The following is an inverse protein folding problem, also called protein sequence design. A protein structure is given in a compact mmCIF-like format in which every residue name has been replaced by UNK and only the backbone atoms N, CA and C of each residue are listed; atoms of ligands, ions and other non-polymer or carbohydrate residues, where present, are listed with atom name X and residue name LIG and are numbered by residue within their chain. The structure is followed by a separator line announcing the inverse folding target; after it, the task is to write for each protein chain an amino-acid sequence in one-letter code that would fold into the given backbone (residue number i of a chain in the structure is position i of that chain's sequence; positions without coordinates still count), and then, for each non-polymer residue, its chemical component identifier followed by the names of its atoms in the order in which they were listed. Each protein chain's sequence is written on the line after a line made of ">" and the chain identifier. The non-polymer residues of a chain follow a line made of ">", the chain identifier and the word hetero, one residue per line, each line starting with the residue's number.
data_IF_158188173168
#
_entry.id   IF_158188173168
#
_cell.length_a   1.000
_cell.length_b   1.000
_cell.length_c   1.000
_cell.angle_alpha   90.00
_cell.angle_beta   90.00
_cell.angle_gamma   90.00
#
_symmetry.space_group_name_H-M   'P 1'
#
loop_
_entity.id
_entity.type
_entity.pdbx_description
1 polymer ?
#
# COMPACT_ATOMS: atom_id res chain seq x y z
N UNK A 1 29.97 -37.41 -62.16
CA UNK A 1 28.40 -36.87 -61.26
C UNK A 1 28.96 -35.99 -60.25
N UNK A 2 29.19 -35.16 -60.17
CA UNK A 2 29.69 -34.10 -59.23
C UNK A 2 28.82 -32.86 -58.83
N UNK A 3 27.71 -32.93 -58.10
CA UNK A 3 26.61 -32.01 -57.84
C UNK A 3 27.50 -30.77 -57.28
N UNK A 4 26.92 -29.72 -57.81
CA UNK A 4 27.57 -28.19 -57.96
C UNK A 4 26.61 -27.54 -56.68
N UNK A 5 26.73 -27.43 -55.17
CA UNK A 5 26.33 -26.77 -54.03
C UNK A 5 25.72 -25.34 -54.70
N UNK A 6 24.68 -25.16 -54.93
CA UNK A 6 24.42 -23.53 -55.17
C UNK A 6 24.28 -22.76 -53.43
N UNK A 7 25.18 -22.04 -53.38
CA UNK A 7 25.19 -21.03 -52.38
C UNK A 7 24.23 -20.06 -52.49
N UNK A 8 23.33 -19.79 -51.27
CA UNK A 8 22.19 -18.86 -51.43
C UNK A 8 22.87 -17.49 -51.17
N UNK A 9 22.73 -16.62 -51.54
CA UNK A 9 23.06 -14.61 -51.06
C UNK A 9 22.41 -14.52 -50.08
N UNK A 10 23.18 -13.44 -49.26
CA UNK A 10 22.82 -12.81 -47.92
C UNK A 10 21.94 -11.61 -47.99
N UNK A 11 20.70 -11.42 -48.38
CA UNK A 11 19.95 -10.33 -47.84
C UNK A 11 19.16 -10.05 -46.68
N UNK A 12 20.10 -8.98 -46.80
CA UNK A 12 19.27 -7.52 -45.47
C UNK A 12 18.10 -8.04 -44.60
N UNK A 13 18.73 -7.36 -43.46
CA UNK A 13 17.70 -6.47 -42.71
C UNK A 13 16.68 -6.86 -41.96
N UNK A 14 16.80 -6.61 -40.65
CA UNK A 14 16.01 -6.42 -39.33
C UNK A 14 14.33 -6.22 -39.62
N UNK A 15 13.36 -7.23 -39.30
CA UNK A 15 11.94 -7.17 -39.17
C UNK A 15 11.94 -6.82 -37.61
N UNK A 16 12.53 -5.95 -37.29
CA UNK A 16 12.21 -4.73 -36.07
C UNK A 16 10.57 -5.36 -35.15
N UNK A 17 10.89 -6.80 -34.55
CA UNK A 17 9.47 -6.90 -34.08
C UNK A 17 9.17 -5.75 -32.95
N UNK A 18 7.80 -5.48 -32.97
CA UNK A 18 7.03 -4.66 -32.56
C UNK A 18 6.85 -4.94 -30.79
N UNK A 19 7.40 -4.70 -29.95
CA UNK A 19 8.03 -5.36 -28.53
C UNK A 19 5.54 -5.53 -28.66
N UNK A 20 5.40 -6.37 -28.18
CA UNK A 20 3.58 -7.20 -27.94
C UNK A 20 3.36 -5.64 -27.06
N UNK A 21 1.67 -5.36 -27.73
CA UNK A 21 1.53 -4.37 -27.48
C UNK A 21 0.63 -4.74 -25.83
N UNK A 22 1.05 -4.61 -24.91
CA UNK A 22 0.76 -4.70 -23.63
C UNK A 22 -1.06 -4.40 -23.77
N UNK A 23 -1.80 -5.52 -23.26
CA UNK A 23 -3.62 -5.21 -23.43
C UNK A 23 -3.85 -4.36 -21.80
N UNK A 24 -4.22 -3.33 -22.40
CA UNK A 24 -4.12 -2.20 -20.83
C UNK A 24 -5.25 -2.90 -20.03
N UNK A 25 -4.81 -3.21 -18.55
CA UNK A 25 -5.44 -3.83 -18.06
C UNK A 25 -5.86 -2.72 -17.24
N UNK A 26 -7.38 -2.83 -17.13
CA UNK A 26 -7.91 -1.39 -16.22
C UNK A 26 -7.80 -1.23 -14.91
N UNK A 27 -7.76 -0.25 -14.11
CA UNK A 27 -7.30 -0.18 -12.83
C UNK A 27 -8.37 -0.51 -11.82
N UNK A 28 -8.13 -0.97 -10.87
CA UNK A 28 -8.84 -1.58 -9.90
C UNK A 28 -9.63 -0.55 -8.89
N UNK A 29 -10.84 -0.36 -9.47
CA UNK A 29 -11.27 0.58 -8.80
C UNK A 29 -12.68 -0.25 -8.58
N UNK A 30 -13.35 0.39 -7.41
CA UNK A 30 -15.03 0.10 -7.01
C UNK A 30 -15.57 0.44 -8.04
N UNK A 31 -16.82 -0.36 -7.91
CA UNK A 31 -18.15 -0.47 -9.36
C UNK A 31 -18.45 0.88 -9.70
N UNK A 32 -18.84 1.34 -10.74
CA UNK A 32 -19.37 2.38 -10.36
C UNK A 32 -20.70 3.01 -9.97
N UNK A 33 -21.09 2.09 -9.22
CA UNK A 33 -22.26 2.57 -8.62
C UNK A 33 -21.85 2.43 -6.66
N UNK A 34 -20.99 1.99 -6.50
CA UNK A 34 -20.10 2.10 -5.73
C UNK A 34 -20.47 3.21 -4.69
N UNK A 35 -21.03 3.56 -3.32
CA UNK A 35 -21.32 4.35 -2.19
C UNK A 35 -19.58 5.42 -2.13
N UNK A 36 -18.58 4.82 -2.17
CA UNK A 36 -17.60 5.40 -1.74
C UNK A 36 -17.07 6.58 -2.53
N UNK A 37 -17.77 6.14 -3.99
CA UNK A 37 -17.76 7.54 -5.20
C UNK A 37 -18.48 8.72 -4.70
N UNK A 38 -17.65 9.64 -4.89
CA UNK A 38 -19.09 11.17 -4.58
C UNK A 38 -19.71 11.19 -5.54
N UNK A 39 -21.14 11.78 -4.82
CA UNK A 39 -22.27 11.37 -5.82
C UNK A 39 -22.31 11.99 -7.09
N UNK A 40 -21.24 12.91 -7.87
CA UNK A 40 -20.73 13.46 -8.98
C UNK A 40 -20.29 12.96 -9.77
N UNK A 41 -19.73 11.39 -8.95
CA UNK A 41 -18.71 10.85 -9.75
C UNK A 41 -19.46 8.88 -9.88
N UNK A 42 -20.93 8.70 -9.27
CA UNK A 42 -20.87 7.55 -9.43
C UNK A 42 -22.55 7.15 -9.94
N UNK A 43 -22.37 5.54 -10.27
CA UNK A 43 -23.71 5.31 -11.07
C UNK A 43 -23.73 6.04 -12.87
N UNK A 44 -24.93 6.87 -12.63
CA UNK A 44 -25.00 7.31 -14.26
C UNK A 44 -23.81 8.52 -14.69
N UNK A 45 -23.76 9.10 -14.25
CA UNK A 45 -22.34 9.68 -13.78
C UNK A 45 -21.26 9.18 -13.95
N UNK A 46 -20.84 8.24 -14.00
CA UNK A 46 -19.38 7.98 -14.05
C UNK A 46 -18.89 7.30 -15.18
N UNK A 47 -17.88 7.57 -15.20
CA UNK A 47 -17.07 7.45 -16.77
C UNK A 47 -16.01 6.73 -16.25
N UNK A 48 -15.54 6.03 -17.14
CA UNK A 48 -14.36 5.16 -17.04
C UNK A 48 -12.88 5.87 -16.51
N UNK A 49 -12.73 6.86 -17.26
CA UNK A 49 -11.47 7.86 -16.77
C UNK A 49 -11.65 8.63 -15.21
N UNK A 50 -12.62 8.03 -14.80
CA UNK A 50 -12.68 8.31 -13.33
C UNK A 50 -11.98 7.21 -12.24
N UNK A 51 -11.59 6.28 -13.03
CA UNK A 51 -11.04 4.91 -12.58
C UNK A 51 -9.47 5.30 -12.49
N UNK A 52 -8.87 6.16 -13.44
CA UNK A 52 -7.98 6.36 -13.62
C UNK A 52 -7.24 7.51 -12.74
N UNK A 53 -8.03 8.67 -12.60
CA UNK A 53 -8.20 9.78 -11.56
C UNK A 53 -7.72 9.82 -9.97
N UNK A 54 -8.68 8.22 -9.67
CA UNK A 54 -8.95 8.30 -8.66
C UNK A 54 -7.57 6.81 -8.47
N UNK A 55 -7.15 6.27 -8.98
CA UNK A 55 -5.76 5.60 -8.85
C UNK A 55 -4.76 5.61 -8.00
N UNK A 56 -4.59 5.08 -6.90
CA UNK A 56 -3.73 5.34 -6.02
C UNK A 56 -3.96 6.70 -4.94
N UNK A 57 -5.35 7.25 -5.00
CA UNK A 57 -5.86 8.40 -4.00
C UNK A 57 -6.17 7.98 -3.27
N UNK A 58 -6.79 8.49 -1.98
CA UNK A 58 -6.80 8.25 -0.54
C UNK A 58 -8.21 7.52 -0.42
N UNK A 59 -8.84 8.33 -1.74
CA UNK A 59 -10.52 6.96 -1.46
C UNK A 59 -10.10 5.94 -1.97
N UNK A 60 -9.59 5.22 -2.16
CA UNK A 60 -9.39 3.92 -2.61
C UNK A 60 -8.66 3.05 -1.68
N UNK A 61 -7.88 3.91 -0.61
CA UNK A 61 -7.11 3.72 0.37
C UNK A 61 -8.01 2.55 1.21
N UNK A 62 -7.25 1.53 1.66
CA UNK A 62 -7.79 0.63 3.19
C UNK A 62 -7.62 1.15 4.26
N UNK A 63 -6.54 2.31 4.53
CA UNK A 63 -6.55 2.86 5.51
C UNK A 63 -7.42 4.02 5.47
N UNK A 64 -8.34 4.42 4.82
CA UNK A 64 -9.34 5.48 4.98
C UNK A 64 -10.85 5.25 4.99
N UNK A 65 -11.31 5.84 5.80
CA UNK A 65 -12.84 5.74 5.55
C UNK A 65 -13.35 7.24 5.88
N UNK A 66 -14.90 6.73 5.74
CA UNK A 66 -15.56 7.92 5.10
C UNK A 66 -16.06 8.50 6.23
N UNK A 67 -16.24 9.72 6.63
CA UNK A 67 -16.77 10.25 8.16
C UNK A 67 -17.72 9.52 8.38
N UNK A 68 -18.48 10.49 9.83
CA UNK A 68 -19.27 9.94 10.85
C UNK A 68 -20.58 10.24 9.70
N UNK A 69 -21.77 10.65 9.48
CA UNK A 69 -22.90 11.03 8.69
C UNK A 69 -23.04 12.73 9.34
N UNK A 70 -22.35 12.66 10.31
CA UNK A 70 -22.82 14.01 11.02
C UNK A 70 -21.65 15.01 11.02
N UNK A 71 -20.37 14.58 10.82
CA UNK A 71 -19.60 15.10 10.05
C UNK A 71 -18.86 15.25 8.70
N UNK A 72 -20.21 14.72 8.06
CA UNK A 72 -19.86 14.69 6.88
C UNK A 72 -20.94 15.66 5.61
N UNK A 73 -22.00 16.35 6.79
CA UNK A 73 -22.77 17.49 6.81
C UNK A 73 -22.18 18.95 6.31
N UNK A 74 -20.39 18.79 7.20
CA UNK A 74 -20.39 20.77 6.95
C UNK A 74 -19.48 21.35 6.18
N UNK A 75 -19.93 20.94 4.80
CA UNK A 75 -19.42 21.31 3.53
C UNK A 75 -20.38 21.35 2.55
N UNK A 76 -21.35 22.04 2.82
CA UNK A 76 -22.06 22.38 1.57
C UNK A 76 -21.72 23.91 0.92
N UNK A 77 -20.69 24.68 1.23
CA UNK A 77 -20.41 26.09 0.91
C UNK A 77 -19.67 25.92 0.33
N UNK A 78 -18.33 25.22 0.12
CA UNK A 78 -17.62 25.27 -0.64
C UNK A 78 -17.14 23.99 -2.34
N UNK A 79 -18.14 23.14 -1.68
CA UNK A 79 -18.11 21.86 -2.55
C UNK A 79 -17.13 21.50 -2.82
N UNK A 80 -16.33 20.91 -1.32
CA UNK A 80 -14.92 20.46 -1.35
C UNK A 80 -15.57 18.92 -1.33
N UNK A 81 -15.02 17.66 -1.71
CA UNK A 81 -15.07 16.44 -1.83
C UNK A 81 -14.82 16.20 -0.10
N UNK A 82 -16.01 14.94 0.09
CA UNK A 82 -16.00 14.54 1.49
C UNK A 82 -14.82 13.98 2.24
N UNK A 83 -14.14 15.01 2.90
CA UNK A 83 -13.32 14.84 3.67
C UNK A 83 -13.54 12.75 4.18
N UNK A 84 -11.82 12.36 4.47
CA UNK A 84 -12.09 10.73 4.65
C UNK A 84 -11.17 10.90 5.73
N UNK A 85 -11.04 9.66 6.94
CA UNK A 85 -10.51 9.49 7.87
C UNK A 85 -9.70 8.50 7.07
N UNK A 86 -8.16 9.22 7.46
CA UNK A 86 -6.78 8.05 7.68
C UNK A 86 -6.16 7.65 8.92
N UNK A 87 -6.39 6.46 9.31
CA UNK A 87 -5.55 5.58 10.24
C UNK A 87 -4.07 4.97 10.57
N UNK A 88 -3.59 5.23 9.17
CA UNK A 88 -2.43 4.77 8.75
C UNK A 88 -1.57 6.04 8.01
N UNK A 89 -1.93 7.31 8.02
CA UNK A 89 -1.21 8.50 7.24
C UNK A 89 0.39 8.23 7.66
N UNK A 90 1.01 8.75 6.86
CA UNK A 90 2.45 8.73 7.17
C UNK A 90 3.19 9.92 7.47
N UNK A 91 2.39 11.14 7.64
CA UNK A 91 2.84 12.12 8.77
C UNK A 91 2.22 12.41 10.12
N UNK A 92 0.92 11.00 10.17
CA UNK A 92 0.35 11.13 11.43
C UNK A 92 0.24 9.75 11.80
N UNK A 93 1.64 9.01 12.00
CA UNK A 93 1.29 7.78 12.54
C UNK A 93 0.99 7.64 13.81
N UNK A 94 -0.73 6.97 13.90
CA UNK A 94 -1.20 6.05 14.22
C UNK A 94 -2.81 7.18 15.18
N UNK A 95 -2.80 8.28 14.63
CA UNK A 95 -3.94 9.22 14.86
C UNK A 95 -4.88 9.56 13.62
N UNK A 96 -5.95 9.35 14.47
CA UNK A 96 -6.76 10.27 12.79
C UNK A 96 -6.45 11.20 12.41
N UNK A 97 -6.02 11.27 10.85
CA UNK A 97 -6.11 12.04 10.43
C UNK A 97 -7.03 12.44 8.93
N UNK A 98 -7.95 13.89 9.05
CA UNK A 98 -8.20 13.86 8.16
C UNK A 98 -7.84 14.40 6.54
N UNK A 99 -8.04 13.48 5.46
CA UNK A 99 -7.88 13.67 4.30
C UNK A 99 -8.70 13.37 3.07
N UNK A 100 -8.20 14.25 2.23
CA UNK A 100 -8.88 14.41 0.57
C UNK A 100 -8.99 13.24 0.39
N UNK A 101 -10.20 12.87 -0.44
CA UNK A 101 -10.74 11.63 -1.72
C UNK A 101 -9.43 11.80 -2.76
N UNK A 102 -8.72 12.78 -3.17
CA UNK A 102 -7.75 12.98 -4.32
C UNK A 102 -6.41 13.60 -3.93
N UNK A 103 -6.33 13.02 -2.31
CA UNK A 103 -4.77 13.00 -2.36
C UNK A 103 -4.00 11.58 -2.72
N UNK A 104 -3.01 12.39 -2.67
CA UNK A 104 -1.69 10.74 -2.90
C UNK A 104 -0.97 10.70 -1.45
N UNK A 105 -0.87 9.09 -0.84
CA UNK A 105 -0.35 8.78 0.61
C UNK A 105 1.13 7.97 -0.06
N UNK A 106 2.29 7.97 0.73
CA UNK A 106 3.15 7.00 0.80
C UNK A 106 2.84 5.62 1.21
N UNK A 107 1.67 5.54 2.13
CA UNK A 107 1.11 4.23 2.67
C UNK A 107 0.05 3.86 2.05
N UNK A 108 -0.16 4.65 1.05
CA UNK A 108 -1.58 4.09 -0.18
C UNK A 108 -1.67 2.40 -0.31
N UNK A 109 -2.59 1.57 0.08
CA UNK A 109 -2.66 0.29 -0.07
C UNK A 109 -4.26 0.09 -0.52
N UNK A 110 -4.24 -0.52 -1.60
CA UNK A 110 -4.99 -0.63 -2.14
C UNK A 110 -6.37 -1.17 -1.94
N UNK A 111 -7.53 -0.68 -1.84
CA UNK A 111 -8.40 -1.61 -1.34
C UNK A 111 -8.99 -2.70 -2.04
N UNK A 112 -9.32 -3.89 -2.03
CA UNK A 112 -9.41 -4.90 -2.37
C UNK A 112 -10.83 -5.15 -3.54
N UNK A 113 -10.79 -4.66 -4.62
CA UNK A 113 -12.31 -4.29 -5.19
C UNK A 113 -11.55 -5.05 -6.94
N UNK A 114 -12.84 -6.22 -7.12
CA UNK A 114 -12.21 -6.99 -8.76
C UNK A 114 -12.73 -5.93 -9.78
N UNK A 115 -12.00 -5.98 -10.28
CA UNK A 115 -11.41 -5.49 -11.59
C UNK A 115 -13.13 -4.82 -12.23
N UNK A 116 -13.76 -3.39 -12.13
CA UNK A 116 -14.64 -3.11 -13.05
C UNK A 116 -15.44 -4.01 -14.54
N UNK A 117 -15.65 -4.80 -14.54
CA UNK A 117 -16.21 -6.01 -15.80
C UNK A 117 -16.92 -4.53 -16.31
N UNK A 118 -16.42 -4.61 -17.70
CA UNK A 118 -17.11 -3.56 -18.91
C UNK A 118 -18.69 -3.87 -19.28
N UNK A 119 -19.07 -5.58 -17.99
CA UNK A 119 -20.51 -5.68 -18.35
C UNK A 119 -21.23 -5.96 -17.43
N UNK A 120 -21.80 -4.89 -16.46
CA UNK A 120 -22.20 -5.36 -15.11
C UNK A 120 -23.28 -6.60 -14.96
N UNK A 121 -22.85 -7.05 -14.30
CA UNK A 121 -23.63 -8.61 -13.95
C UNK A 121 -25.01 -8.13 -13.54
N UNK A 122 -26.17 -8.62 -14.01
CA UNK A 122 -27.51 -8.71 -13.85
C UNK A 122 -27.93 -9.39 -12.50
N UNK A 123 -27.08 -9.59 -11.70
CA UNK A 123 -27.62 -9.98 -10.58
C UNK A 123 -26.77 -8.84 -9.18
N UNK A 124 -28.09 -8.83 -8.65
CA UNK A 124 -27.79 -7.96 -7.31
C UNK A 124 -26.96 -8.42 -6.34
N UNK A 125 -25.76 -7.79 -6.06
CA UNK A 125 -24.43 -8.22 -5.20
C UNK A 125 -24.95 -7.36 -4.00
N UNK A 126 -25.43 -8.03 -3.19
CA UNK A 126 -25.70 -7.47 -1.58
C UNK A 126 -24.17 -6.47 -1.40
N UNK A 127 -24.78 -5.00 -1.47
CA UNK A 127 -23.12 -4.42 -0.87
C UNK A 127 -23.00 -4.99 0.25
N UNK A 128 -21.66 -5.23 0.95
CA UNK A 128 -21.65 -5.65 1.86
C UNK A 128 -21.17 -4.50 2.20
N UNK A 129 -22.16 -4.17 3.31
CA UNK A 129 -21.88 -2.86 4.12
C UNK A 129 -20.53 -2.89 4.98
N UNK A 130 -19.85 -2.31 4.91
CA UNK A 130 -18.66 -1.99 5.56
C UNK A 130 -19.04 -1.32 6.93
N UNK A 131 -19.07 -2.34 7.84
CA UNK A 131 -19.39 -1.35 9.61
C UNK A 131 -18.66 -2.98 9.76
N UNK A 132 -17.55 -2.33 10.50
CA UNK A 132 -16.87 -3.42 11.95
C UNK A 132 -16.47 -4.09 12.18
N UNK A 133 -15.31 -4.44 11.07
CA UNK A 133 -14.41 -5.86 11.38
C UNK A 133 -14.64 -6.46 12.88
N UNK A 134 -15.23 -7.45 13.06
CA UNK A 134 -15.40 -7.92 14.76
C UNK A 134 -14.58 -8.26 14.74
N UNK A 135 -13.43 -8.74 14.77
CA UNK A 135 -11.84 -9.24 15.05
C UNK A 135 -10.94 -8.10 15.20
N UNK A 136 -11.22 -6.71 14.77
CA UNK A 136 -10.63 -5.90 14.85
C UNK A 136 -10.53 -4.80 16.50
N UNK A 137 -9.90 -4.51 17.38
CA UNK A 137 -10.17 -3.84 18.47
C UNK A 137 -9.08 -2.68 18.44
N UNK A 138 -9.59 -1.63 19.24
CA UNK A 138 -8.51 -0.35 19.41
C UNK A 138 -8.28 -0.47 21.27
N UNK A 139 -7.16 -0.04 21.49
CA UNK A 139 -6.91 0.17 22.85
C UNK A 139 -5.82 1.74 22.63
N UNK A 140 -6.61 2.46 23.47
CA UNK A 140 -6.11 3.91 23.79
C UNK A 140 -4.96 4.18 24.24
N UNK A 141 -3.82 4.89 23.95
CA UNK A 141 -2.49 5.25 24.49
C UNK A 141 -2.23 6.30 25.22
N UNK A 142 -3.24 7.24 24.83
CA UNK A 142 -3.18 8.68 25.63
C UNK A 142 -2.60 9.33 23.80
N UNK A 143 -2.81 11.19 24.52
CA UNK A 143 -3.31 12.01 23.49
C UNK A 143 -3.38 12.02 22.06
N UNK A 144 -5.13 11.38 22.38
CA UNK A 144 -5.42 11.12 20.81
C UNK A 144 -5.19 9.77 20.11
N UNK A 145 -4.23 8.96 20.41
CA UNK A 145 -3.63 7.76 19.55
C UNK A 145 -3.92 6.36 20.00
N UNK A 146 -4.14 6.03 18.93
CA UNK A 146 -4.82 4.12 19.63
C UNK A 146 -3.95 3.31 18.71
N UNK A 147 -3.74 2.15 19.40
CA UNK A 147 -3.10 0.91 19.03
C UNK A 147 -4.35 -0.27 18.15
N UNK A 148 -4.33 -0.77 16.95
CA UNK A 148 -4.94 -1.66 16.41
C UNK A 148 -4.33 -3.12 17.12
N UNK A 149 -5.43 -4.03 17.30
CA UNK A 149 -5.12 -5.54 18.13
C UNK A 149 -6.35 -6.24 17.07
N UNK A 150 -5.90 -7.35 17.12
CA UNK A 150 -7.09 -8.33 17.35
C UNK A 150 -7.64 -8.63 18.63
N UNK A 151 -9.17 -9.28 18.35
CA UNK A 151 -10.07 -9.00 19.30
C UNK A 151 -9.56 -10.48 20.33
N UNK A 152 -8.57 -11.43 19.92
CA UNK A 152 -8.01 -12.31 20.63
C UNK A 152 -7.32 -11.63 21.64
N UNK A 153 -6.33 -10.86 20.85
CA UNK A 153 -5.31 -10.33 21.90
C UNK A 153 -5.49 -9.10 23.06
N UNK A 154 -7.04 -8.76 22.83
CA UNK A 154 -7.66 -7.15 23.48
C UNK A 154 -7.64 -7.52 24.93
N UNK A 155 -8.20 -8.99 25.24
CA UNK A 155 -8.75 -8.85 27.18
C UNK A 155 -7.02 -9.49 27.41
N UNK A 156 -5.80 -9.58 27.41
CA UNK A 156 -4.73 -9.55 27.58
C UNK A 156 -3.95 -8.71 27.83
N UNK A 157 -4.43 -7.66 26.55
CA UNK A 157 -3.69 -6.04 26.33
C UNK A 157 -4.15 -5.50 26.88
N UNK A 158 -5.64 -4.94 27.30
CA UNK A 158 -5.96 -4.03 28.14
C UNK A 158 -5.91 -4.20 29.42
N UNK A 159 -5.12 -5.04 29.89
CA UNK A 159 -5.09 -4.87 32.03
C UNK A 159 -3.54 -4.60 31.84
N UNK A 160 -3.01 -3.85 30.85
CA UNK A 160 -1.87 -2.55 31.31
C UNK A 160 -2.02 -1.70 30.67
N UNK A 161 -1.49 0.04 31.33
CA UNK A 161 -1.66 1.34 30.68
C UNK A 161 -0.82 1.12 29.61
N UNK A 162 -1.03 1.13 28.31
CA UNK A 162 0.00 1.50 27.25
C UNK A 162 -0.23 3.03 26.93
N UNK A 163 1.06 3.84 26.32
CA UNK A 163 1.52 4.71 25.70
C UNK A 163 1.69 4.29 24.78
N UNK A 164 1.95 5.87 23.65
CA UNK A 164 2.92 5.63 22.59
C UNK A 164 4.18 6.10 22.47
N UNK A 165 5.15 5.87 21.95
CA UNK A 165 6.38 6.28 22.35
C UNK A 165 6.90 6.65 20.42
N UNK A 166 7.68 7.73 20.27
CA UNK A 166 7.53 7.83 19.18
C UNK A 166 9.30 7.01 19.04
N UNK A 167 9.31 6.47 18.17
CA UNK A 167 11.12 5.69 17.64
C UNK A 167 11.22 6.06 16.12
N UNK A 168 12.30 7.43 15.35
CA UNK A 168 12.39 7.83 14.66
C UNK A 168 10.88 8.43 13.84
N UNK A 169 10.92 7.70 12.36
CA UNK A 169 9.66 8.15 11.92
C UNK A 169 8.03 7.04 12.22
N UNK A 170 8.38 5.93 13.46
CA UNK A 170 7.45 5.47 13.74
C UNK A 170 7.02 5.23 15.27
N UNK A 171 5.68 5.39 15.44
CA UNK A 171 5.15 5.33 16.98
C UNK A 171 4.75 4.13 17.49
N UNK A 172 4.92 3.83 18.33
CA UNK A 172 5.15 2.26 18.97
C UNK A 172 3.90 2.47 20.37
N UNK A 173 3.44 1.55 20.26
CA UNK A 173 2.78 0.94 22.20
C UNK A 173 3.43 0.68 22.80
N UNK A 174 3.97 0.86 24.06
CA UNK A 174 4.21 0.53 25.13
C UNK A 174 4.10 0.82 26.82
N UNK A 175 4.14 -0.29 27.41
CA UNK A 175 3.75 -0.09 29.05
C UNK A 175 4.74 -0.35 29.79
N UNK A 176 4.93 0.18 30.83
CA UNK A 176 6.00 -0.32 32.20
C UNK A 176 5.11 -1.58 32.65
N UNK A 177 5.61 -2.50 32.68
CA UNK A 177 5.57 -3.86 33.72
C UNK A 177 6.56 -4.42 33.86
N UNK A 178 6.30 -4.63 35.86
CA UNK A 178 7.19 -4.61 36.74
C UNK A 178 8.85 -3.85 36.43
N UNK A 179 8.88 -2.53 36.06
CA UNK A 179 9.70 -1.72 36.24
C UNK A 179 10.28 -1.80 34.48
N UNK A 180 9.85 -2.40 33.79
CA UNK A 180 10.52 -2.98 32.31
C UNK A 180 9.58 -1.52 31.41
N UNK A 181 10.44 -1.18 30.20
CA UNK A 181 9.42 -1.19 28.83
C UNK A 181 9.42 -2.47 28.10
N UNK A 182 8.12 -2.35 28.08
CA UNK A 182 7.54 -3.55 26.83
C UNK A 182 6.55 -2.86 26.06
N UNK A 183 6.84 -3.53 24.89
CA UNK A 183 6.94 -3.23 23.27
C UNK A 183 5.21 -3.97 23.01
N UNK A 184 4.03 -3.42 22.89
CA UNK A 184 3.21 -4.21 22.30
C UNK A 184 3.22 -5.40 21.75
N UNK A 185 4.27 -5.12 20.24
CA UNK A 185 4.36 -5.90 18.83
C UNK A 185 5.13 -7.24 19.94
N UNK A 186 6.16 -7.10 20.70
CA UNK A 186 7.32 -7.93 21.05
C UNK A 186 6.06 -8.83 22.48
N UNK A 187 5.47 -8.66 22.81
CA UNK A 187 4.77 -8.94 23.65
C UNK A 187 4.24 -9.92 23.74
N UNK A 188 3.26 -9.46 21.96
CA UNK A 188 2.42 -10.83 21.23
C UNK A 188 2.91 -11.83 20.21
N UNK A 189 4.32 -11.71 19.85
CA UNK A 189 5.28 -12.17 18.74
C UNK A 189 6.15 -13.13 19.88
N UNK A 190 6.81 -12.68 21.11
CA UNK A 190 7.33 -13.65 22.02
C UNK A 190 8.72 -13.51 21.05
N UNK A 191 9.40 -12.91 20.25
CA UNK A 191 10.59 -13.24 19.34
C UNK A 191 11.96 -14.02 20.46
N UNK A 192 12.81 -14.94 19.72
CA UNK A 192 13.78 -15.14 20.06
C UNK A 192 14.94 -14.13 20.43
N UNK A 193 15.88 -14.22 21.02
CA UNK A 193 17.03 -13.46 21.25
C UNK A 193 17.64 -13.54 19.95
N UNK A 194 18.52 -11.74 19.05
CA UNK A 194 18.80 -11.43 18.11
C UNK A 194 17.33 -11.35 17.41
N UNK A 195 16.66 -11.43 17.21
CA UNK A 195 15.14 -11.08 15.97
C UNK A 195 14.66 -9.77 16.42
N UNK A 196 13.51 -9.26 15.85
CA UNK A 196 13.00 -8.23 15.52
C UNK A 196 11.73 -8.32 15.14
N UNK A 197 10.65 -8.01 15.70
CA UNK A 197 9.13 -8.05 15.06
C UNK A 197 9.04 -6.93 14.18
N UNK A 198 8.72 -7.13 13.11
CA UNK A 198 8.64 -5.77 12.05
C UNK A 198 7.12 -5.82 11.65
N UNK A 199 6.66 -4.91 11.45
CA UNK A 199 4.96 -4.10 10.92
C UNK A 199 5.17 -4.18 9.30
N UNK A 200 3.89 -4.97 9.32
CA UNK A 200 4.20 -5.12 7.53
C UNK A 200 4.06 -3.79 6.94
N UNK A 201 3.02 -3.46 7.20
CA UNK A 201 2.37 -2.08 6.80
C UNK A 201 3.43 -0.88 7.52
N UNK A 202 4.00 -0.93 7.65
CA UNK A 202 5.25 -0.11 8.56
C UNK A 202 4.30 0.93 9.59
N UNK A 203 3.14 0.50 10.29
CA UNK A 203 3.02 1.22 11.13
C UNK A 203 3.15 0.92 12.61
N UNK A 204 3.63 1.05 13.31
CA UNK A 204 3.79 0.54 14.66
C UNK A 204 3.20 0.39 16.13
N UNK A 205 1.80 1.32 15.16
CA UNK A 205 0.55 1.35 16.50
C UNK A 205 -0.31 0.09 15.72
N UNK A 206 -0.46 -0.36 14.58
CA UNK A 206 -1.67 -1.16 13.90
C UNK A 206 -0.58 -2.92 14.34
N UNK A 207 -0.95 -3.56 15.69
CA UNK A 207 -0.30 -4.35 16.45
C UNK A 207 -0.91 -6.10 16.00
N UNK A 208 -2.17 -6.10 15.11
CA UNK A 208 -2.91 -7.17 14.43
C UNK A 208 -1.62 -8.30 14.30
N UNK A 209 -1.66 -9.57 14.60
CA UNK A 209 -0.87 -10.81 14.70
C UNK A 209 -0.99 -10.73 12.37
N UNK A 210 -1.64 -10.76 11.79
CA UNK A 210 -1.75 -10.49 10.57
C UNK A 210 -0.76 -9.38 9.72
N UNK A 211 -0.56 -8.58 10.71
CA UNK A 211 0.78 -7.13 10.33
C UNK A 211 1.89 -7.63 11.29
N UNK A 212 2.00 -8.60 11.93
CA UNK A 212 3.45 -8.52 12.84
C UNK A 212 3.71 -9.91 11.72
N UNK A 213 5.25 -9.83 12.16
CA UNK A 213 6.60 -10.52 11.77
C UNK A 213 7.59 -10.30 12.37
N UNK A 214 7.72 -12.22 13.30
CA UNK A 214 9.14 -12.27 13.67
C UNK A 214 10.25 -12.29 12.42
N UNK A 215 11.20 -11.30 12.78
CA UNK A 215 12.48 -11.14 11.38
C UNK A 215 13.92 -10.87 12.02
N UNK A 216 14.82 -10.94 11.62
CA UNK A 216 16.20 -10.83 11.48
C UNK A 216 16.60 -9.03 11.46
N UNK A 217 17.07 -8.85 12.39
CA UNK A 217 17.45 -6.97 11.53
C UNK A 217 17.91 -6.76 10.29
N UNK A 218 18.35 -7.55 9.58
CA UNK A 218 18.76 -7.29 7.77
C UNK A 218 17.68 -7.76 7.07
N UNK A 219 16.39 -8.24 7.49
CA UNK A 219 15.10 -8.29 6.97
C UNK A 219 14.22 -7.11 7.49
N UNK A 220 14.58 -7.00 8.80
CA UNK A 220 13.71 -5.46 8.93
C UNK A 220 13.79 -4.06 7.85
N UNK A 221 15.17 -4.21 7.62
CA UNK A 221 15.90 -2.74 7.34
C UNK A 221 15.26 -2.86 5.52
N UNK A 222 15.04 -4.07 5.40
CA UNK A 222 14.50 -4.66 3.92
C UNK A 222 13.12 -3.61 3.73
N UNK A 223 12.38 -3.52 4.79
CA UNK A 223 10.79 -3.41 4.99
C UNK A 223 10.61 -1.92 5.18
N UNK A 224 12.27 -1.11 4.88
CA UNK A 224 12.14 0.09 5.02
C UNK A 224 11.71 1.00 4.25
N UNK A 225 10.49 1.88 4.97
CA UNK A 225 9.97 2.67 3.94
C UNK A 225 10.49 3.96 3.46
N UNK A 226 10.51 4.85 2.07
CA UNK A 226 10.81 5.75 1.70
C UNK A 226 11.24 6.94 2.66
N UNK A 227 12.27 7.42 2.20
CA UNK A 227 12.44 9.06 2.82
C UNK A 227 12.60 10.13 1.70
N UNK A 228 11.65 10.25 1.46
CA UNK A 228 11.33 10.88 0.60
C UNK A 228 11.37 10.84 -1.02
N UNK A 229 11.93 12.01 -1.64
CA UNK A 229 12.59 11.97 -3.27
C UNK A 229 11.48 12.69 -4.50
N UNK A 230 12.42 12.50 -5.52
CA UNK A 230 11.25 13.44 -6.98
C UNK A 230 10.47 12.45 -7.19
N UNK A 231 9.95 11.19 -6.21
CA UNK A 231 9.11 9.98 -6.65
C UNK A 231 8.09 10.03 -5.73
N UNK A 232 7.11 9.74 -5.83
CA UNK A 232 6.04 8.69 -4.83
C UNK A 232 6.49 7.13 -4.25
N UNK A 233 7.04 6.79 -5.35
CA UNK A 233 7.76 5.53 -5.12
C UNK A 233 9.06 5.15 -4.63
N UNK A 234 9.27 4.01 -3.98
CA UNK A 234 10.80 3.57 -3.75
C UNK A 234 11.53 3.50 -4.60
N UNK A 235 13.05 3.55 -4.70
CA UNK A 235 13.86 3.61 -5.23
C UNK A 235 13.64 3.91 -7.52
N UNK A 236 12.60 4.43 -6.78
CA UNK A 236 12.41 5.39 -8.25
C UNK A 236 12.50 6.73 -8.22
N UNK A 237 13.53 7.60 -8.84
CA UNK A 237 13.44 9.00 -9.17
C UNK A 237 13.62 9.63 -10.58
N UNK A 238 13.39 10.37 -10.39
CA UNK A 238 13.66 11.60 -12.11
C UNK A 238 14.39 11.67 -12.52
N UNK A 239 15.08 11.18 -13.62
CA UNK A 239 16.15 11.29 -14.45
C UNK A 239 15.91 11.87 -15.64
N UNK A 240 16.05 13.20 -15.86
CA UNK A 240 15.48 13.66 -16.96
C UNK A 240 13.83 14.07 -17.35
N UNK A 241 13.51 13.57 -18.22
CA UNK A 241 12.03 13.51 -18.65
C UNK A 241 11.32 12.28 -18.59
N UNK A 242 12.63 11.52 -17.51
CA UNK A 242 11.88 9.80 -17.55
C UNK A 242 12.31 9.43 -16.55
N UNK A 243 11.91 8.10 -15.55
CA UNK A 243 11.81 8.00 -14.52
C UNK A 243 13.15 6.77 -14.56
N UNK A 244 13.81 6.87 -13.32
CA UNK A 244 14.98 5.81 -12.99
C UNK A 244 14.69 4.87 -11.85
N UNK A 245 15.12 3.16 -12.32
CA UNK A 245 14.53 2.59 -10.97
C UNK A 245 15.87 1.91 -10.58
N UNK A 246 15.85 2.20 -9.27
CA UNK A 246 17.31 1.40 -8.98
C UNK A 246 16.97 0.47 -7.33
N UNK A 247 16.87 -0.62 -6.90
CA UNK A 247 17.49 -1.68 -5.99
C UNK A 247 18.74 -1.56 -4.87
N UNK A 248 18.59 -1.85 -3.82
CA UNK A 248 19.97 -1.62 -2.82
C UNK A 248 19.68 -3.12 -2.14
N UNK A 249 20.52 -4.01 -2.10
CA UNK A 249 20.79 -5.08 -1.14
C UNK A 249 22.37 -5.33 -1.08
N UNK A 250 22.30 -5.79 0.59
CA UNK A 250 23.50 -5.68 1.36
C UNK A 250 24.74 -4.83 0.64
N UNK A 251 24.44 -3.60 0.56
CA UNK A 251 25.49 -2.61 -0.11
C UNK A 251 25.46 -1.93 -1.30
N UNK A 252 25.05 -3.25 -2.14
CA UNK A 252 25.37 -3.21 -3.42
C UNK A 252 24.38 -2.85 -4.38
N UNK A 253 24.47 -2.03 -5.13
CA UNK A 253 23.36 -0.96 -5.90
C UNK A 253 23.17 -1.81 -7.52
N UNK A 254 21.93 -1.71 -7.52
CA UNK A 254 21.13 -2.71 -8.97
C UNK A 254 20.32 -0.96 -9.71
N UNK A 255 20.76 -1.25 -10.77
CA UNK A 255 20.28 -0.26 -11.90
C UNK A 255 19.14 -0.80 -12.75
N UNK A 256 17.97 -0.64 -12.37
CA UNK A 256 17.12 -1.74 -12.89
C UNK A 256 16.16 -0.95 -14.56
N UNK A 257 16.79 0.22 -14.94
CA UNK A 257 16.48 1.13 -16.35
C UNK A 257 16.42 2.13 -15.56
N UNK A 258 15.80 2.50 -16.78
CA UNK A 258 15.31 4.13 -17.60
C UNK A 258 13.59 3.46 -18.35
N UNK A 259 12.93 4.61 -17.34
CA UNK A 259 11.53 4.20 -17.93
C UNK A 259 10.54 5.35 -18.37
N UNK A 260 9.92 5.52 -19.33
CA UNK A 260 9.03 6.91 -19.51
C UNK A 260 7.98 7.15 -18.40
N UNK A 261 7.28 5.61 -18.06
CA UNK A 261 5.94 5.66 -16.65
C UNK A 261 6.87 5.64 -15.32
N UNK A 262 6.40 6.68 -14.59
CA UNK A 262 6.53 6.07 -13.31
C UNK A 262 6.32 5.16 -12.14
N UNK A 263 5.34 4.36 -12.46
CA UNK A 263 4.47 2.73 -12.21
C UNK A 263 4.96 1.95 -12.67
N UNK A 264 5.27 1.98 -14.01
CA UNK A 264 6.45 1.00 -14.44
C UNK A 264 7.87 1.08 -13.92
N UNK A 265 8.35 1.99 -14.02
CA UNK A 265 10.14 1.50 -12.60
C UNK A 265 9.27 1.44 -11.64
N UNK A 266 8.64 1.78 -11.00
CA UNK A 266 8.13 1.31 -9.64
C UNK A 266 8.11 -0.43 -10.01
N UNK A 267 7.09 -1.36 -10.46
CA UNK A 267 7.17 -2.32 -10.65
C UNK A 267 8.12 -3.02 -10.87
N UNK A 268 8.76 -2.52 -11.40
CA UNK A 268 10.57 -2.99 -12.39
C UNK A 268 11.33 -3.34 -11.24
N UNK A 269 10.99 -2.13 -10.29
CA UNK A 269 11.73 -2.10 -8.84
C UNK A 269 11.22 -3.27 -7.91
N UNK A 270 10.20 -3.25 -7.59
CA UNK A 270 9.47 -4.33 -7.05
C UNK A 270 9.79 -5.61 -7.24
N UNK A 271 9.55 -6.03 -8.37
CA UNK A 271 10.07 -7.37 -8.85
C UNK A 271 11.62 -7.58 -8.11
N UNK A 272 12.28 -6.69 -8.66
CA UNK A 272 13.99 -7.05 -7.85
C UNK A 272 13.76 -6.90 -6.53
N UNK A 273 13.27 -6.03 -5.60
CA UNK A 273 13.33 -6.07 -4.36
C UNK A 273 12.53 -7.03 -3.72
N UNK A 274 11.54 -7.99 -4.49
CA UNK A 274 10.90 -9.02 -4.07
C UNK A 274 12.06 -10.17 -4.55
N UNK A 275 12.58 -10.44 -5.38
CA UNK A 275 13.67 -11.34 -5.58
C UNK A 275 14.69 -11.65 -4.62
N UNK A 276 15.49 -9.85 -4.35
CA UNK A 276 16.07 -10.19 -3.03
C UNK A 276 16.24 -10.37 -1.77
N UNK A 277 14.72 -9.84 -1.66
CA UNK A 277 14.51 -9.92 0.14
C UNK A 277 12.83 -11.10 0.44
N UNK A 278 12.45 -11.44 -0.51
CA UNK A 278 11.08 -12.12 -0.60
C UNK A 278 10.39 -11.35 -0.14
N UNK A 279 8.98 -12.02 0.52
CA UNK A 279 8.54 -11.09 1.79
C UNK A 279 8.88 -9.91 2.34
N UNK A 280 10.06 -10.25 2.52
CA UNK A 280 10.27 -9.04 3.80
C UNK A 280 10.69 -7.58 2.84
N UNK A 281 10.43 -7.60 1.33
CA UNK A 281 10.93 -6.38 0.47
C UNK A 281 9.84 -5.93 0.65
N UNK A 282 9.98 -4.10 1.39
CA UNK A 282 9.19 -3.22 1.25
C UNK A 282 8.74 -3.14 -0.29
N UNK A 283 7.48 -3.13 -0.87
CA UNK A 283 6.93 -3.21 -2.04
C UNK A 283 5.92 -1.87 -2.23
N UNK A 284 6.22 -1.44 -3.61
CA UNK A 284 5.51 -0.20 -3.68
C UNK A 284 4.09 -0.64 -4.44
N UNK A 285 3.94 -1.97 -4.96
CA UNK A 285 2.43 -2.27 -5.40
C UNK A 285 2.61 -4.02 -5.08
N UNK A 286 2.28 -4.64 -3.34
CA UNK A 286 2.43 -5.62 -3.00
C UNK A 286 1.43 -6.73 -3.80
N UNK A 287 0.37 -5.44 -3.89
CA UNK A 287 -0.81 -7.16 -4.64
C UNK A 287 -0.57 -7.66 -5.94
N UNK A 288 0.81 -7.24 -6.37
CA UNK A 288 1.48 -7.44 -7.28
C UNK A 288 2.02 -9.49 -7.01
N UNK A 289 1.95 -9.26 -6.05
CA UNK A 289 2.32 -10.56 -5.77
C UNK A 289 1.64 -11.31 -4.86
N UNK A 290 0.95 -10.88 -4.52
CA UNK A 290 -0.23 -11.74 -3.23
C UNK A 290 -0.96 -12.60 -4.45
N UNK A 291 -1.03 -14.11 -4.64
CA UNK A 291 -1.99 -14.97 -4.98
C UNK A 291 -2.79 -15.13 -4.71
#
# INVERSE_FOLDING_TARGET
>A
MSKRRKVKPPDEADAESKPPQRKWKPPRVPPPDSPIWPEQYRGKNWKSVYAVLFEGKCLLCVHSCPLSKWRQGEDKFQGQPRLLLCTNHPDHPGELHEVLPIETCRRFAPKRWRSPSLHPPKRRVRATTNEYDPEVRRIHLGNGLFATVDAEDYEQLRKYRWYAIARGRNVYATAKIDGRTVYMHRMLMKPREGYVVDHIDGNGLNNRRCNLRVCTPAQNLANKAPCGGSSQFVGVYRYRDKWMARAVCRGKHYHLGIFADEVEAAKARDRKAYELHGEYAYLNFPEDFTS
#
